data_IF_095334796803
#
_entry.id   IF_095334796803
#
_cell.length_a   1.000
_cell.length_b   1.000
_cell.length_c   1.000
_cell.angle_alpha   90.00
_cell.angle_beta   90.00
_cell.angle_gamma   90.00
#
_symmetry.space_group_name_H-M   'P 1'
#
loop_
_entity.id
_entity.type
_entity.pdbx_description
1 polymer ?
#
# COMPACT_ATOMS: atom_id res chain seq x y z
N UNK A 1 8.50 -0.74 4.80
CA UNK A 1 7.70 -2.07 4.93
C UNK A 1 6.97 -2.22 3.30
N UNK A 2 5.98 -0.99 2.75
CA UNK A 2 5.29 -0.79 1.47
C UNK A 2 6.05 -1.47 0.50
N UNK A 3 7.31 -1.60 0.43
CA UNK A 3 7.60 -2.04 -0.93
C UNK A 3 8.05 -4.01 -0.65
N UNK A 4 8.06 -4.08 0.40
CA UNK A 4 8.72 -5.67 0.69
C UNK A 4 7.39 -6.13 0.90
N UNK A 5 6.26 -5.89 1.08
CA UNK A 5 4.64 -6.50 1.27
C UNK A 5 3.90 -6.14 0.22
N UNK A 6 4.04 -5.12 -0.44
CA UNK A 6 3.10 -5.22 -1.64
C UNK A 6 3.06 -5.03 -3.20
N UNK A 7 4.85 -4.88 -3.06
CA UNK A 7 4.91 -5.26 -4.55
C UNK A 7 4.86 -7.32 -4.49
N UNK A 8 4.90 -7.48 -6.24
CA UNK A 8 5.00 -9.04 -6.57
C UNK A 8 6.20 -9.30 -6.00
N UNK A 9 7.32 -8.90 -6.35
CA UNK A 9 8.79 -9.05 -6.11
C UNK A 9 9.35 -9.18 -4.54
N UNK A 10 8.11 -8.64 -3.69
CA UNK A 10 8.24 -8.42 -2.40
C UNK A 10 8.49 -9.54 -1.35
N UNK A 11 9.37 -9.88 -0.33
CA UNK A 11 9.79 -10.94 0.07
C UNK A 11 9.43 -10.33 1.93
N UNK A 12 8.54 -10.32 2.55
CA UNK A 12 8.33 -9.58 3.84
C UNK A 12 8.84 -10.37 4.90
N UNK A 13 10.01 -9.73 5.52
CA UNK A 13 10.40 -10.34 7.19
C UNK A 13 9.94 -8.79 8.03
N UNK A 14 8.95 -9.12 8.75
CA UNK A 14 8.17 -8.11 9.78
C UNK A 14 9.12 -8.48 10.86
N UNK A 15 9.47 -7.41 11.46
CA UNK A 15 10.55 -7.19 13.06
C UNK A 15 9.23 -6.66 13.75
N UNK A 16 9.32 -8.03 14.41
CA UNK A 16 8.45 -7.93 15.92
C UNK A 16 8.01 -6.68 16.39
N UNK A 17 9.06 -5.73 16.75
CA UNK A 17 9.14 -4.46 17.58
C UNK A 17 8.38 -3.34 16.60
N UNK A 18 8.46 -3.28 15.67
CA UNK A 18 8.24 -2.61 14.49
C UNK A 18 6.74 -2.45 14.55
N UNK A 19 6.06 -4.02 14.63
CA UNK A 19 4.00 -4.43 14.96
C UNK A 19 3.72 -3.91 16.03
N UNK A 20 4.51 -4.14 17.42
CA UNK A 20 4.27 -4.60 18.61
C UNK A 20 4.87 -3.20 19.57
N UNK A 21 5.99 -2.10 19.04
CA UNK A 21 6.63 -1.88 19.98
C UNK A 21 7.89 -2.89 20.48
N UNK A 22 8.18 -2.04 21.28
CA UNK A 22 9.25 -2.80 22.59
C UNK A 22 10.02 -1.87 23.64
N UNK A 23 10.20 -2.94 24.78
CA UNK A 23 10.56 -2.24 26.18
C UNK A 23 11.77 -3.18 26.44
N UNK A 24 13.16 -2.65 26.91
CA UNK A 24 14.17 -3.61 27.24
C UNK A 24 15.47 -2.72 27.87
N UNK A 25 15.86 -3.21 28.69
CA UNK A 25 17.00 -2.49 29.18
C UNK A 25 18.50 -3.12 28.66
N UNK A 26 19.46 -2.33 28.03
CA UNK A 26 20.91 -2.79 27.81
C UNK A 26 21.55 -1.75 28.23
N UNK A 27 23.03 -2.69 28.35
CA UNK A 27 24.45 -2.11 28.84
C UNK A 27 24.70 -1.14 27.81
N UNK A 28 24.96 0.12 28.11
CA UNK A 28 25.59 1.38 27.13
C UNK A 28 27.21 0.86 27.20
N UNK A 29 28.26 1.62 25.99
CA UNK A 29 29.41 1.62 25.72
C UNK A 29 30.16 2.04 27.30
N UNK A 30 29.13 3.03 27.84
CA UNK A 30 29.99 3.22 29.20
C UNK A 30 29.45 2.44 30.88
N UNK A 31 29.34 1.40 30.43
CA UNK A 31 28.65 0.27 30.99
C UNK A 31 27.88 0.10 32.22
N UNK A 32 26.76 1.43 32.09
CA UNK A 32 25.85 1.50 33.04
C UNK A 32 24.45 0.91 31.86
N UNK A 33 23.18 0.58 32.52
CA UNK A 33 22.09 0.33 31.82
C UNK A 33 21.13 0.90 31.80
N UNK A 34 20.74 1.00 30.72
CA UNK A 34 20.14 2.12 29.87
C UNK A 34 18.42 1.13 29.28
N UNK A 35 17.52 2.08 29.54
CA UNK A 35 16.18 1.49 29.23
C UNK A 35 16.02 2.35 27.76
N UNK A 36 15.49 1.59 26.54
CA UNK A 36 15.07 1.24 25.26
C UNK A 36 14.05 1.15 24.26
N UNK A 37 13.55 2.38 24.31
CA UNK A 37 11.84 2.70 23.70
C UNK A 37 11.89 2.04 22.70
N UNK A 38 11.07 0.82 21.58
CA UNK A 38 10.96 1.22 20.34
C UNK A 38 9.44 1.38 20.19
N UNK A 39 9.40 2.60 19.48
CA UNK A 39 8.07 2.81 19.15
C UNK A 39 7.42 1.85 17.59
N UNK A 40 5.94 1.09 17.88
CA UNK A 40 5.78 0.57 16.74
C UNK A 40 5.00 1.71 15.33
N UNK A 41 5.52 0.79 14.31
CA UNK A 41 4.99 1.62 12.98
C UNK A 41 3.33 2.05 12.82
N UNK A 42 3.15 3.00 13.09
CA UNK A 42 1.35 3.12 12.89
C UNK A 42 0.76 2.31 11.76
N UNK A 43 1.62 2.62 10.76
CA UNK A 43 0.82 2.40 9.36
C UNK A 43 0.92 0.52 9.03
N UNK A 44 1.69 -0.01 9.66
CA UNK A 44 2.10 -1.67 9.63
C UNK A 44 1.14 -2.22 9.68
N UNK A 45 0.20 -2.45 10.72
CA UNK A 45 -0.89 -3.08 10.40
C UNK A 45 -1.85 -2.93 9.17
N UNK A 46 -2.34 -2.02 8.79
CA UNK A 46 -3.04 -1.60 7.84
C UNK A 46 -2.31 -2.17 6.45
N UNK A 47 -0.66 -1.96 6.34
CA UNK A 47 -0.05 -2.24 5.78
C UNK A 47 0.32 -3.94 5.27
N UNK A 48 -0.36 -4.92 6.50
CA UNK A 48 -0.27 -6.36 6.47
C UNK A 48 -1.71 -6.53 5.90
N UNK A 49 -3.15 -6.08 6.24
CA UNK A 49 -4.14 -5.69 5.96
C UNK A 49 -4.21 -6.06 4.35
N UNK A 50 -3.23 -5.03 4.14
CA UNK A 50 -3.24 -4.76 2.08
C UNK A 50 -2.52 -5.82 1.93
N UNK A 51 -1.57 -6.27 2.03
CA UNK A 51 -0.56 -7.32 1.61
C UNK A 51 -1.74 -8.65 1.78
N UNK A 52 -2.74 -8.94 2.79
CA UNK A 52 -3.49 -9.80 2.85
C UNK A 52 -4.80 -9.91 1.72
N UNK A 53 -5.41 -8.76 1.33
CA UNK A 53 -6.47 -8.35 0.56
C UNK A 53 -6.22 -8.03 -0.50
N UNK A 54 -4.82 -7.12 -1.19
CA UNK A 54 -5.09 -6.20 -1.89
C UNK A 54 -3.76 -6.49 -3.00
N UNK A 55 -3.10 -6.77 -2.33
CA UNK A 55 -1.78 -7.02 -3.14
C UNK A 55 -1.40 -8.53 -4.33
N UNK A 56 -2.57 -8.40 -4.90
CA UNK A 56 -2.68 -9.59 -5.74
C UNK A 56 -2.79 -9.05 -7.35
N UNK A 57 -2.57 -10.21 -7.99
CA UNK A 57 -2.76 -10.29 -9.58
C UNK A 57 -1.65 -9.44 -10.13
N UNK A 58 -1.44 -9.32 -11.43
CA UNK A 58 -0.81 -8.50 -12.51
C UNK A 58 -0.76 -7.20 -11.78
N UNK A 59 0.86 -6.98 -11.98
CA UNK A 59 1.78 -5.62 -11.37
C UNK A 59 2.14 -4.88 -12.78
N UNK A 60 1.84 -3.69 -12.40
CA UNK A 60 2.42 -2.74 -13.53
C UNK A 60 3.11 -1.67 -12.84
N UNK A 61 3.85 -1.06 -12.78
CA UNK A 61 5.62 -0.20 -12.12
C UNK A 61 5.66 1.41 -12.75
N UNK A 62 5.54 2.01 -11.92
CA UNK A 62 6.35 3.46 -12.39
C UNK A 62 7.44 3.83 -11.99
N UNK A 63 8.68 3.63 -11.68
CA UNK A 63 9.66 3.36 -11.31
C UNK A 63 10.60 4.94 -12.31
N UNK A 64 9.54 5.51 -12.79
CA UNK A 64 10.22 6.95 -14.13
C UNK A 64 10.68 7.89 -13.20
N UNK A 65 10.47 8.01 -11.58
CA UNK A 65 11.10 9.90 -11.51
C UNK A 65 11.47 9.05 -10.00
N UNK A 66 12.61 9.91 -9.77
CA UNK A 66 13.80 9.83 -8.55
C UNK A 66 13.25 9.68 -7.29
N UNK A 67 12.22 10.64 -7.27
CA UNK A 67 11.32 11.27 -6.08
C UNK A 67 10.02 10.73 -5.48
N UNK A 68 9.29 10.11 -6.80
CA UNK A 68 7.91 9.36 -6.46
C UNK A 68 8.13 8.63 -7.07
N UNK A 69 7.93 7.05 -6.62
CA UNK A 69 7.36 6.00 -7.40
C UNK A 69 5.87 5.20 -7.42
N UNK A 70 5.82 4.46 -7.97
CA UNK A 70 4.35 4.03 -7.79
C UNK A 70 3.95 2.65 -8.40
N UNK A 71 2.39 1.69 -8.32
CA UNK A 71 2.82 0.40 -8.83
C UNK A 71 1.30 0.11 -8.17
N UNK A 72 0.31 -0.69 -9.43
CA UNK A 72 -0.53 -1.49 -9.13
C UNK A 72 -0.35 -2.70 -9.17
N UNK A 73 -1.47 -3.33 -8.50
CA UNK A 73 -1.67 -4.53 -8.04
C UNK A 73 -3.52 -5.13 -9.10
N UNK A 74 -3.39 -5.49 -10.01
CA UNK A 74 -5.03 -5.63 -10.74
C UNK A 74 -5.44 -6.27 -9.85
N UNK A 75 -5.69 -6.99 -8.56
CA UNK A 75 -6.14 -8.48 -8.37
C UNK A 75 -6.11 -9.63 -9.25
N UNK A 76 -6.74 -10.53 -8.52
CA UNK A 76 -7.25 -11.77 -8.98
C UNK A 76 -8.89 -12.82 -8.79
N UNK A 77 -9.16 -13.53 -9.18
CA UNK A 77 -10.41 -14.03 -9.17
C UNK A 77 -11.20 -14.05 -7.76
N UNK A 78 -10.13 -14.35 -6.46
CA UNK A 78 -10.33 -14.46 -4.96
C UNK A 78 -10.11 -13.13 -4.32
N UNK A 79 -9.06 -12.31 -4.88
CA UNK A 79 -8.32 -10.99 -4.18
C UNK A 79 -8.68 -9.50 -4.78
N UNK A 80 -8.86 -8.66 -4.47
CA UNK A 80 -9.13 -7.54 -4.90
C UNK A 80 -7.53 -6.64 -4.90
N UNK A 81 -7.71 -5.70 -5.56
CA UNK A 81 -6.36 -4.89 -6.45
C UNK A 81 -5.76 -3.89 -5.74
N UNK A 82 -4.45 -3.37 -5.66
CA UNK A 82 -4.90 -2.00 -5.58
C UNK A 82 -3.51 -1.35 -6.43
N UNK A 83 -3.74 0.27 -5.73
CA UNK A 83 -2.62 1.02 -6.47
C UNK A 83 -1.91 1.53 -5.06
N UNK A 84 -0.77 2.00 -5.40
CA UNK A 84 0.48 2.37 -4.11
C UNK A 84 1.17 3.51 -5.07
N UNK A 85 1.49 4.61 -4.02
CA UNK A 85 2.66 5.91 -4.82
C UNK A 85 3.22 5.74 -3.42
N UNK A 86 4.78 5.97 -3.69
CA UNK A 86 5.27 6.37 -2.38
C UNK A 86 5.92 7.60 -3.05
N UNK A 87 6.03 9.25 -2.50
CA UNK A 87 6.96 10.04 -2.35
C UNK A 87 8.33 10.07 -1.49
N UNK A 88 9.34 10.40 -1.95
CA UNK A 88 10.63 10.90 -0.56
C UNK A 88 10.82 12.47 -0.59
N UNK A 89 9.67 13.30 -1.52
CA UNK A 89 9.95 14.88 -1.83
C UNK A 89 8.34 15.00 -1.64
N UNK A 90 7.95 15.89 -2.86
CA UNK A 90 6.74 16.62 -2.28
C UNK A 90 5.15 15.92 -2.77
N UNK A 91 4.61 15.97 -2.57
CA UNK A 91 3.32 16.09 -2.77
C UNK A 91 3.23 15.77 -4.47
N UNK A 92 2.83 14.53 -4.80
CA UNK A 92 2.64 13.87 -6.39
C UNK A 92 1.23 13.15 -6.59
N UNK A 93 1.25 13.23 -8.11
CA UNK A 93 0.49 12.49 -8.23
C UNK A 93 0.82 11.55 -9.65
N UNK A 94 0.16 10.26 -9.82
CA UNK A 94 0.40 9.41 -11.16
C UNK A 94 -0.82 8.87 -11.73
N UNK A 95 -0.84 8.84 -13.38
CA UNK A 95 -1.77 8.52 -13.86
C UNK A 95 -1.10 6.68 -13.94
N UNK A 96 -1.90 5.81 -13.29
CA UNK A 96 -1.98 4.99 -13.37
C UNK A 96 -2.54 3.81 -13.88
N UNK A 97 -2.19 2.55 -14.45
CA UNK A 97 -3.51 1.32 -15.11
C UNK A 97 -3.37 1.04 -13.87
N UNK A 98 -4.41 0.13 -13.62
CA UNK A 98 -5.08 -0.76 -12.99
C UNK A 98 -5.52 -1.68 -13.63
N UNK A 99 -6.30 -1.72 -14.77
CA UNK A 99 -7.17 -2.61 -15.57
C UNK A 99 -8.60 -2.00 -15.68
N UNK A 100 -9.10 -2.70 -16.70
CA UNK A 100 -10.54 -2.43 -16.94
C UNK A 100 -11.56 -3.19 -16.06
N UNK A 101 -11.24 -3.70 -15.64
CA UNK A 101 -12.20 -4.73 -14.42
C UNK A 101 -12.26 -3.38 -13.36
N UNK A 102 -11.13 -2.63 -13.32
CA UNK A 102 -11.82 -1.00 -12.18
C UNK A 102 -12.49 0.18 -12.90
N UNK A 103 -13.10 -0.42 -14.21
CA UNK A 103 -13.72 0.45 -14.86
C UNK A 103 -14.92 1.74 -13.96
N UNK A 104 -15.07 2.83 -13.93
CA UNK A 104 -15.77 3.49 -13.32
C UNK A 104 -16.14 3.31 -11.45
N UNK A 105 -14.75 2.60 -10.95
CA UNK A 105 -14.83 1.75 -9.83
C UNK A 105 -13.96 3.11 -9.02
N UNK A 106 -14.33 3.87 -7.57
CA UNK A 106 -14.05 4.56 -6.85
C UNK A 106 -12.98 3.57 -6.19
N UNK A 107 -11.49 4.40 -5.56
CA UNK A 107 -10.98 3.94 -4.97
C UNK A 107 -10.68 4.68 -3.76
N UNK A 108 -10.37 4.61 -2.45
CA UNK A 108 -9.92 5.26 -1.08
C UNK A 108 -8.46 4.89 -0.86
N UNK A 109 -7.55 5.76 -0.15
CA UNK A 109 -6.54 5.78 0.47
C UNK A 109 -6.36 5.20 1.82
N UNK A 110 -6.28 3.82 2.42
CA UNK A 110 -5.94 3.18 3.09
C UNK A 110 -5.56 3.82 4.43
N UNK A 111 -4.29 4.58 3.97
CA UNK A 111 -3.62 5.36 5.27
C UNK A 111 -4.45 6.00 5.46
N UNK A 112 -5.46 6.88 4.72
CA UNK A 112 -6.00 7.81 5.96
C UNK A 112 -5.27 9.05 5.31
N UNK A 113 -4.11 9.34 4.64
CA UNK A 113 -3.40 10.45 4.76
C UNK A 113 -4.45 11.50 3.44
N UNK A 114 -5.08 11.41 2.37
CA UNK A 114 -5.71 11.55 1.54
C UNK A 114 -7.21 11.32 1.60
N UNK A 115 -7.87 12.35 2.10
CA UNK A 115 -9.32 11.97 2.33
C UNK A 115 -9.91 12.03 0.74
N UNK A 116 -9.48 12.35 -0.62
CA UNK A 116 -10.32 12.38 -1.87
C UNK A 116 -10.23 11.15 -2.76
N UNK A 117 -11.37 10.71 -2.72
CA UNK A 117 -11.37 9.73 -3.53
C UNK A 117 -10.98 9.71 -5.12
N UNK A 118 -10.89 8.38 -5.94
CA UNK A 118 -9.92 8.79 -6.95
C UNK A 118 -11.28 7.07 -8.24
N UNK A 119 -11.36 7.99 -9.24
CA UNK A 119 -12.33 6.87 -9.59
C UNK A 119 -11.19 6.70 -10.94
N UNK A 120 -11.52 5.53 -11.36
CA UNK A 120 -10.64 4.78 -12.51
C UNK A 120 -11.90 4.75 -13.57
N UNK A 121 -10.97 5.37 -14.90
CA UNK A 121 -12.18 5.87 -15.92
C UNK A 121 -12.09 4.56 -16.75
N UNK A 122 -13.12 4.24 -17.62
CA UNK A 122 -13.70 3.43 -18.59
C UNK A 122 -12.17 2.63 -19.47
N UNK A 123 -11.11 3.00 -19.07
CA UNK A 123 -9.85 2.53 -20.10
C UNK A 123 -8.94 1.62 -18.71
N UNK A 124 -9.35 1.89 -17.64
CA UNK A 124 -8.78 1.40 -16.28
C UNK A 124 -7.65 2.32 -15.40
N UNK A 125 -7.42 3.06 -16.18
CA UNK A 125 -6.84 4.23 -15.76
C UNK A 125 -7.43 5.03 -14.40
N UNK A 126 -6.37 5.57 -13.19
CA UNK A 126 -6.66 6.34 -12.29
C UNK A 126 -5.42 7.19 -12.00
N UNK A 127 -5.89 8.48 -11.28
CA UNK A 127 -5.21 9.66 -11.43
C UNK A 127 -4.97 9.59 -9.21
N UNK A 128 -4.00 8.52 -9.34
CA UNK A 128 -3.56 8.04 -7.59
C UNK A 128 -2.38 9.77 -7.13
N UNK A 129 -2.99 9.66 -6.10
CA UNK A 129 -1.81 10.58 -5.16
C UNK A 129 -1.16 10.15 -4.08
N UNK A 130 -0.32 11.00 -3.44
CA UNK A 130 0.81 10.47 -2.25
C UNK A 130 0.87 11.73 -1.69
N UNK A 131 0.79 12.54 -0.60
CA UNK A 131 1.33 13.04 0.58
C UNK A 131 2.55 13.28 0.23
N UNK A 132 3.45 14.52 0.67
CA UNK A 132 4.90 14.69 0.94
C UNK A 132 5.58 13.50 1.71
N UNK A 133 6.28 13.17 1.47
CA UNK A 133 7.23 12.44 2.14
C UNK A 133 6.79 10.80 2.62
N UNK A 134 5.51 10.59 1.96
CA UNK A 134 5.29 9.64 2.35
C UNK A 134 4.45 8.26 1.45
N UNK A 135 3.35 7.95 2.04
CA UNK A 135 3.07 6.77 1.05
C UNK A 135 1.30 6.76 0.97
N UNK A 136 1.25 6.37 0.03
CA UNK A 136 -0.95 6.36 0.28
C UNK A 136 -0.37 4.71 -0.53
N UNK A 137 -1.83 4.16 -0.29
CA UNK A 137 -2.28 3.13 -0.45
C UNK A 137 -3.62 2.91 -0.91
N UNK A 138 -4.18 3.42 -2.06
CA UNK A 138 -5.42 2.79 -3.03
C UNK A 138 -6.02 1.75 -3.32
N UNK A 139 -7.33 1.53 -2.25
CA UNK A 139 -7.64 0.02 -2.32
C UNK A 139 -9.07 0.63 -2.98
N UNK A 140 -10.19 -0.48 -2.87
CA UNK A 140 -11.69 -0.38 -3.59
C UNK A 140 -12.34 0.25 -2.35
N UNK A 141 -12.84 1.54 -2.66
CA UNK A 141 -14.26 1.99 -1.63
C UNK A 141 -15.33 1.06 -1.87
N UNK A 142 -15.64 0.31 -2.27
CA UNK A 142 -16.62 -0.88 -2.12
C UNK A 142 -15.95 -2.33 -2.94
N UNK A 143 -16.53 -3.20 -2.35
CA UNK A 143 -16.18 -4.75 -2.74
C UNK A 143 -16.71 -5.01 -4.22
N UNK A 144 -15.96 -5.60 -5.06
CA UNK A 144 -16.41 -6.17 -6.58
C UNK A 144 -17.84 -7.10 -6.20
N UNK A 145 -18.81 -6.86 -7.13
CA UNK A 145 -19.48 -7.83 -6.52
C UNK A 145 -19.12 -8.88 -7.53
N UNK A 146 -19.92 -10.24 -6.40
CA UNK A 146 -19.48 -11.45 -7.28
C UNK A 146 -19.93 -11.71 -8.79
N UNK A 147 -19.06 -12.38 -9.18
CA UNK A 147 -19.39 -12.53 -10.80
C UNK A 147 -20.47 -13.13 -10.88
N UNK A 148 -21.69 -12.77 -11.82
CA UNK A 148 -22.96 -13.74 -11.72
C UNK A 148 -22.31 -14.84 -12.76
N UNK A 149 -21.92 -16.28 -11.75
CA UNK A 149 -21.35 -17.29 -12.74
C UNK A 149 -22.15 -17.77 -14.19
N UNK A 150 -21.71 -17.99 -15.26
CA UNK A 150 -22.58 -18.71 -16.09
C UNK A 150 -23.33 -19.39 -15.46
N UNK A 151 -24.52 -19.75 -16.12
CA UNK A 151 -25.50 -20.74 -15.49
C UNK A 151 -25.48 -21.72 -16.85
N UNK A 152 -24.60 -23.01 -16.09
CA UNK A 152 -24.49 -23.99 -17.57
C UNK A 152 -26.13 -24.85 -17.10
#
# INVERSE_FOLDING_TARGET
YTLILLREEGYPCVFYPDLFGGHYTDLGRDGEAHEIFLAAVDELPALLEARQKYAYGLQRSWFDDAHCVGWTREGDDSHEGCAVLLSNGDAAEKHMELGTRWAGRSFRDLLGKIEEPVTVNEEGWGAFRVAPGSVSVWVPAHPLAPSQGEGE
#
